data_IF_599319475053
#
_entry.id   IF_599319475053
#
_cell.length_a   1.000
_cell.length_b   1.000
_cell.length_c   1.000
_cell.angle_alpha   90.00
_cell.angle_beta   90.00
_cell.angle_gamma   90.00
#
_symmetry.space_group_name_H-M   'P 1'
#
loop_
_entity.id
_entity.type
_entity.pdbx_description
1 polymer ?
#
# COMPACT_ATOMS: atom_id res chain seq x y z
N UNK A 1 -14.80 18.28 46.90
CA UNK A 1 -15.52 18.00 46.00
C UNK A 1 -14.96 18.85 44.68
N UNK A 2 -13.37 18.12 43.97
CA UNK A 2 -12.51 18.33 43.00
C UNK A 2 -11.51 16.99 42.91
N UNK A 3 -11.64 16.12 43.12
CA UNK A 3 -10.94 15.21 43.20
C UNK A 3 -11.79 14.13 42.26
N UNK A 4 -13.40 13.98 42.18
CA UNK A 4 -14.16 13.36 41.48
C UNK A 4 -14.03 13.45 39.60
N UNK A 5 -13.39 14.42 39.31
CA UNK A 5 -13.40 15.11 38.03
C UNK A 5 -12.19 14.08 37.67
N UNK A 6 -11.31 13.43 37.98
CA UNK A 6 -10.94 12.19 37.22
C UNK A 6 -11.51 10.85 37.44
N UNK A 7 -12.81 11.02 37.83
CA UNK A 7 -13.61 9.69 37.74
C UNK A 7 -14.57 9.51 36.64
N UNK A 8 -14.10 10.13 35.62
CA UNK A 8 -15.11 10.06 34.60
C UNK A 8 -14.17 9.42 33.10
N UNK A 9 -13.82 7.86 33.66
CA UNK A 9 -14.08 7.19 32.76
C UNK A 9 -14.91 6.92 31.53
N UNK A 10 -15.59 8.21 31.40
CA UNK A 10 -17.05 7.72 30.68
C UNK A 10 -18.05 8.47 29.74
N UNK A 11 -16.43 9.14 29.07
CA UNK A 11 -17.20 9.92 27.92
C UNK A 11 -17.01 8.57 26.57
N UNK A 12 -17.68 7.66 26.90
CA UNK A 12 -18.37 6.56 25.96
C UNK A 12 -18.05 6.17 24.75
N UNK A 13 -17.79 7.46 24.01
CA UNK A 13 -17.47 8.31 21.95
C UNK A 13 -16.20 8.25 21.80
N UNK A 14 -15.46 8.36 22.95
CA UNK A 14 -13.90 9.14 22.54
C UNK A 14 -12.63 8.08 22.46
N UNK A 15 -12.46 7.31 23.22
CA UNK A 15 -12.28 6.19 23.23
C UNK A 15 -12.26 4.70 21.83
N UNK A 16 -13.73 4.42 22.00
CA UNK A 16 -14.14 3.48 20.92
C UNK A 16 -14.58 4.39 19.55
N UNK A 17 -14.19 5.67 19.46
CA UNK A 17 -14.70 6.36 18.51
C UNK A 17 -13.03 6.30 17.75
N UNK A 18 -11.53 6.76 18.84
CA UNK A 18 -10.45 6.85 18.08
C UNK A 18 -10.05 5.05 17.63
N UNK A 19 -10.66 3.88 18.53
CA UNK A 19 -10.28 2.79 18.12
C UNK A 19 -11.14 2.12 16.76
N UNK A 20 -12.20 2.72 16.74
CA UNK A 20 -13.07 2.38 14.90
C UNK A 20 -12.65 3.39 13.78
N UNK A 21 -11.74 4.14 14.22
CA UNK A 21 -10.72 4.86 13.38
C UNK A 21 -9.94 4.42 13.19
N UNK A 22 -9.08 3.70 14.13
CA UNK A 22 -7.30 2.72 13.82
C UNK A 22 -8.48 1.69 12.65
N UNK A 23 -8.99 0.60 13.51
CA UNK A 23 -9.81 0.18 12.83
C UNK A 23 -9.96 0.35 11.28
N UNK A 24 -10.59 0.83 10.93
CA UNK A 24 -11.06 1.07 9.55
C UNK A 24 -9.93 1.78 8.78
N UNK A 25 -8.35 2.72 9.85
CA UNK A 25 -7.34 2.79 8.69
C UNK A 25 -6.72 1.50 8.46
N UNK A 26 -6.67 0.69 9.20
CA UNK A 26 -6.19 -0.61 8.78
C UNK A 26 -6.76 -1.43 8.14
N UNK A 27 -7.88 -1.11 7.62
CA UNK A 27 -8.07 -2.36 6.99
C UNK A 27 -8.54 -1.23 5.46
N UNK A 28 -8.25 -0.26 5.78
CA UNK A 28 -8.21 0.39 4.15
C UNK A 28 -6.73 -0.04 4.01
N UNK A 29 -5.80 0.18 4.55
CA UNK A 29 -3.80 -0.73 4.36
C UNK A 29 -4.16 -1.85 3.75
N UNK A 30 -4.78 -2.37 4.11
CA UNK A 30 -5.17 -4.22 3.98
C UNK A 30 -5.87 -4.06 2.51
N UNK A 31 -7.09 -2.91 2.33
CA UNK A 31 -7.83 -3.16 1.18
C UNK A 31 -6.97 -2.83 0.00
N UNK A 32 -5.97 -1.93 -0.10
CA UNK A 32 -4.74 -1.53 -1.11
C UNK A 32 -4.00 -3.09 -1.63
N UNK A 33 -3.26 -3.71 -0.50
CA UNK A 33 -2.88 -4.98 -1.05
C UNK A 33 -4.07 -5.86 -1.60
N UNK A 34 -5.53 -6.36 -1.39
CA UNK A 34 -6.28 -6.53 -2.24
C UNK A 34 -6.22 -6.32 -3.31
N UNK A 35 -6.93 -4.38 -3.66
CA UNK A 35 -6.66 -3.93 -4.82
C UNK A 35 -5.51 -4.18 -5.57
N UNK A 36 -4.29 -4.32 -5.39
CA UNK A 36 -3.14 -4.63 -6.30
C UNK A 36 -3.07 -5.81 -6.83
N UNK A 37 -3.23 -7.40 -6.17
CA UNK A 37 -3.61 -8.00 -6.07
C UNK A 37 -4.66 -8.42 -7.13
N UNK A 38 -6.04 -7.97 -6.85
CA UNK A 38 -6.93 -8.28 -8.05
C UNK A 38 -6.62 -7.39 -8.99
N UNK A 39 -6.29 -6.36 -9.45
CA UNK A 39 -5.62 -5.67 -10.61
C UNK A 39 -4.78 -6.23 -11.55
N UNK A 40 -3.65 -6.80 -10.04
CA UNK A 40 -2.31 -7.43 -11.04
C UNK A 40 -2.75 -8.72 -11.71
N UNK A 41 -3.54 -9.40 -11.31
CA UNK A 41 -4.18 -10.71 -12.17
C UNK A 41 -4.76 -10.46 -13.27
N UNK A 42 -5.80 -9.47 -12.83
CA UNK A 42 -6.76 -8.55 -14.10
C UNK A 42 -5.79 -8.10 -15.13
N UNK A 43 -4.53 -7.68 -14.99
CA UNK A 43 -3.53 -7.36 -15.64
C UNK A 43 -2.73 -8.58 -16.22
N UNK A 44 -2.69 -9.68 -16.16
CA UNK A 44 -2.02 -10.53 -16.72
C UNK A 44 -3.43 -11.47 -17.60
N UNK A 45 -3.93 -11.18 -17.09
CA UNK A 45 -5.53 -12.08 -17.77
C UNK A 45 -5.62 -10.75 -19.15
N UNK A 46 -5.73 -10.10 -19.07
CA UNK A 46 -5.72 -9.14 -20.38
C UNK A 46 -4.35 -8.93 -21.25
N UNK A 47 -3.13 -9.42 -20.47
CA UNK A 47 -2.27 -9.48 -21.57
C UNK A 47 -2.33 -10.69 -22.50
N UNK A 48 -2.91 -11.73 -21.73
CA UNK A 48 -3.03 -13.21 -22.53
C UNK A 48 -4.22 -13.05 -23.78
N UNK A 49 -4.94 -12.33 -23.30
CA UNK A 49 -6.23 -11.85 -24.69
C UNK A 49 -5.64 -11.00 -25.43
N UNK A 50 -5.01 -10.09 -25.09
CA UNK A 50 -4.25 -9.28 -26.24
C UNK A 50 -3.04 -9.65 -27.06
N UNK A 51 -2.69 -10.86 -26.49
CA UNK A 51 -1.20 -11.33 -27.06
C UNK A 51 -1.87 -12.60 -27.85
N UNK A 52 -3.11 -13.13 -27.61
CA UNK A 52 -3.58 -14.08 -28.54
C UNK A 52 -4.02 -13.14 -29.74
N UNK A 53 -4.94 -11.99 -29.64
CA UNK A 53 -5.25 -11.37 -30.96
C UNK A 53 -4.12 -10.81 -31.66
N UNK A 54 -2.97 -10.52 -31.48
CA UNK A 54 -2.19 -9.94 -31.98
C UNK A 54 -0.83 -11.31 -32.72
N UNK A 55 -1.33 -12.48 -32.64
CA UNK A 55 -0.58 -13.24 -32.96
C UNK A 55 -0.51 -13.67 -34.45
N UNK A 56 -1.18 -12.89 -35.28
CA UNK A 56 -1.19 -13.24 -36.68
C UNK A 56 -0.78 -12.25 -37.42
N UNK A 57 -0.05 -11.00 -36.91
CA UNK A 57 0.96 -10.02 -37.53
C UNK A 57 2.38 -10.44 -37.90
N UNK A 58 3.00 -9.80 -38.67
CA UNK A 58 4.49 -10.19 -39.03
C UNK A 58 5.35 -8.93 -38.42
N UNK A 59 6.68 -9.11 -37.85
CA UNK A 59 7.08 -7.71 -37.24
C UNK A 59 8.07 -8.24 -37.75
N UNK A 60 8.42 -6.33 -38.79
CA UNK A 60 10.03 -6.19 -39.25
C UNK A 60 11.12 -6.72 -38.61
N UNK A 61 12.28 -7.01 -39.26
CA UNK A 61 13.10 -7.83 -38.90
C UNK A 61 14.23 -6.85 -38.45
N UNK A 62 14.34 -6.12 -38.74
CA UNK A 62 15.26 -4.69 -38.59
C UNK A 62 15.10 -4.04 -37.36
N UNK A 63 13.82 -4.33 -36.53
CA UNK A 63 13.57 -3.51 -35.08
C UNK A 63 13.50 -4.52 -34.29
N UNK A 64 12.97 -5.87 -34.81
CA UNK A 64 12.45 -7.14 -33.88
C UNK A 64 13.30 -6.98 -32.30
N UNK A 65 14.38 -6.83 -32.33
CA UNK A 65 15.00 -7.00 -30.45
C UNK A 65 14.64 -5.69 -30.04
N UNK A 66 14.20 -4.54 -30.50
CA UNK A 66 13.54 -3.58 -29.43
C UNK A 66 11.80 -3.64 -29.34
N UNK A 67 11.64 -4.42 -30.56
CA UNK A 67 10.09 -4.49 -30.19
C UNK A 67 10.12 -5.82 -28.75
N UNK A 68 10.63 -7.17 -29.11
CA UNK A 68 11.22 -7.59 -28.31
C UNK A 68 11.33 -6.96 -26.57
N UNK A 69 12.36 -6.05 -26.31
CA UNK A 69 12.54 -5.41 -25.57
C UNK A 69 11.32 -4.57 -24.82
N UNK A 70 11.14 -3.83 -25.64
CA UNK A 70 9.71 -2.97 -24.96
C UNK A 70 8.75 -3.66 -24.91
N UNK A 71 8.40 -4.90 -25.42
CA UNK A 71 7.36 -5.54 -25.25
C UNK A 71 7.37 -6.28 -24.05
N UNK A 72 8.62 -6.64 -23.41
CA UNK A 72 9.33 -7.17 -22.03
C UNK A 72 9.35 -6.17 -20.82
N UNK A 73 9.53 -4.61 -20.88
CA UNK A 73 9.31 -3.46 -20.03
C UNK A 73 7.36 -3.37 -19.99
N UNK A 74 6.72 -3.30 -21.15
CA UNK A 74 5.50 -3.03 -21.24
C UNK A 74 4.88 -4.03 -20.17
N UNK A 75 5.19 -5.43 -20.40
CA UNK A 75 4.15 -6.36 -19.61
C UNK A 75 5.09 -6.79 -18.05
N UNK A 76 6.37 -6.37 -17.95
CA UNK A 76 7.18 -6.97 -16.53
C UNK A 76 6.75 -5.34 -15.63
N UNK A 77 6.85 -4.90 -16.14
CA UNK A 77 6.70 -3.61 -15.44
C UNK A 77 5.86 -2.71 -14.42
N UNK A 78 4.53 -3.07 -15.04
CA UNK A 78 3.31 -3.18 -14.24
C UNK A 78 3.15 -3.94 -13.50
N UNK A 79 3.86 -5.06 -13.20
CA UNK A 79 3.91 -6.47 -12.59
C UNK A 79 4.34 -6.41 -11.15
N UNK A 80 5.62 -5.61 -11.78
CA UNK A 80 6.70 -5.22 -10.55
C UNK A 80 6.45 -4.05 -9.70
N UNK A 81 5.63 -2.96 -10.51
CA UNK A 81 4.96 -1.99 -9.72
C UNK A 81 4.17 -2.36 -8.77
N UNK A 82 2.96 -3.33 -9.13
CA UNK A 82 2.14 -3.52 -7.84
C UNK A 82 2.68 -4.85 -6.84
N UNK A 83 3.82 -5.36 -7.61
CA UNK A 83 4.08 -6.69 -6.70
C UNK A 83 4.65 -4.76 -5.42
N UNK A 84 5.85 -3.54 -5.91
CA UNK A 84 5.77 -2.91 -4.89
C UNK A 84 4.92 -2.27 -4.04
N UNK A 85 3.50 -2.15 -4.47
CA UNK A 85 2.48 -2.47 -3.54
C UNK A 85 2.60 -3.46 -1.71
N UNK A 86 2.69 -4.37 -2.29
CA UNK A 86 2.60 -5.39 -1.15
C UNK A 86 3.95 -4.93 -0.19
N UNK A 87 4.97 -5.12 -1.07
CA UNK A 87 6.01 -4.76 -0.31
C UNK A 87 6.26 -4.29 0.59
N UNK A 88 6.22 -4.48 1.94
CA UNK A 88 5.94 -3.81 3.18
C UNK A 88 7.31 -2.40 3.52
N UNK A 89 6.10 -1.32 3.26
CA UNK A 89 6.60 -0.60 3.88
C UNK A 89 7.75 -0.31 5.17
N UNK A 90 9.40 -0.62 5.09
CA UNK A 90 9.56 -0.71 6.64
C UNK A 90 9.33 0.95 7.07
N UNK A 91 8.54 0.27 8.42
CA UNK A 91 7.89 1.54 9.50
C UNK A 91 8.86 2.52 9.82
N UNK A 92 10.32 1.88 10.50
CA UNK A 92 11.39 2.70 10.61
C UNK A 92 11.55 4.45 9.91
N UNK A 93 11.22 4.52 8.64
CA UNK A 93 11.34 5.50 7.93
C UNK A 93 9.88 6.49 8.15
N UNK A 94 9.08 6.44 8.31
CA UNK A 94 8.12 6.99 8.50
C UNK A 94 8.19 7.08 10.31
N UNK A 95 8.15 6.02 11.38
CA UNK A 95 8.41 6.38 12.78
C UNK A 95 9.99 7.51 12.85
N UNK A 96 10.82 7.89 12.32
CA UNK A 96 12.02 8.60 12.75
C UNK A 96 11.57 10.07 12.40
N UNK A 97 11.06 10.23 11.92
CA UNK A 97 10.54 11.73 11.91
C UNK A 97 9.49 12.52 12.99
N UNK A 98 8.68 11.32 13.36
CA UNK A 98 7.64 12.13 14.59
C UNK A 98 8.39 11.69 15.82
N UNK A 99 8.22 12.44 17.15
CA UNK A 99 9.10 12.83 18.19
C UNK A 99 8.42 11.84 19.20
N UNK A 100 8.42 10.56 18.99
CA UNK A 100 8.89 9.08 19.88
C UNK A 100 9.05 9.82 21.47
N UNK A 101 9.39 11.35 21.89
CA UNK A 101 8.78 11.09 23.23
C UNK A 101 7.86 11.20 23.81
N UNK A 102 6.78 11.13 22.97
CA UNK A 102 5.69 11.82 23.44
C UNK A 102 4.66 10.89 23.76
N UNK A 103 5.23 9.44 23.88
CA UNK A 103 4.16 8.41 23.87
C UNK A 103 5.05 7.23 24.13
N UNK A 104 4.31 6.46 25.21
CA UNK A 104 4.86 5.52 26.09
C UNK A 104 4.99 4.25 25.18
N UNK A 105 4.68 4.46 24.38
CA UNK A 105 4.62 2.59 23.09
C UNK A 105 3.80 1.31 24.00
N UNK A 106 3.09 1.70 25.29
CA UNK A 106 2.21 0.43 25.60
C UNK A 106 1.35 -0.35 24.87
N UNK A 107 0.87 0.25 23.82
CA UNK A 107 -0.15 -0.67 22.61
C UNK A 107 0.52 -1.91 22.17
N UNK A 108 1.84 -2.12 22.17
CA UNK A 108 2.25 -3.66 21.55
C UNK A 108 3.81 -3.89 22.59
N UNK A 109 3.65 -4.95 22.87
CA UNK A 109 4.26 -5.84 23.56
C UNK A 109 6.01 -5.36 22.79
N UNK A 110 6.94 -4.99 23.68
CA UNK A 110 8.22 -5.05 23.09
C UNK A 110 8.84 -5.67 24.00
N UNK A 111 9.70 -6.89 23.49
CA UNK A 111 10.48 -7.55 24.53
C UNK A 111 11.79 -7.14 24.49
N UNK A 112 12.04 -5.84 23.35
CA UNK A 112 13.49 -4.92 23.93
C UNK A 112 13.22 -4.04 24.51
N UNK A 113 11.83 -3.50 25.32
CA UNK A 113 11.28 -2.87 25.96
C UNK A 113 11.12 -2.97 27.00
N UNK A 114 10.82 -3.67 27.56
CA UNK A 114 10.22 -4.61 28.72
C UNK A 114 10.44 -6.23 28.89
N UNK A 115 10.86 -6.24 29.85
CA UNK A 115 11.91 -7.49 30.01
C UNK A 115 11.18 -8.68 30.99
N UNK A 116 9.99 -7.71 31.20
CA UNK A 116 8.99 -9.10 32.70
C UNK A 116 7.28 -7.76 32.45
N UNK A 117 6.23 -8.81 32.23
CA UNK A 117 5.00 -8.47 31.90
C UNK A 117 4.42 -7.77 32.71
N UNK A 118 5.02 -7.69 34.17
CA UNK A 118 4.50 -6.68 35.43
C UNK A 118 5.17 -5.38 35.10
N UNK A 119 6.12 -4.91 34.30
CA UNK A 119 6.90 -3.75 33.75
C UNK A 119 5.86 -3.26 32.80
N UNK A 120 5.70 -4.33 31.85
CA UNK A 120 4.79 -3.72 30.88
C UNK A 120 3.47 -3.08 31.34
N UNK A 121 2.79 -4.00 32.61
CA UNK A 121 1.28 -3.78 33.28
C UNK A 121 1.24 -2.48 33.50
N UNK A 122 2.78 -2.35 34.27
CA UNK A 122 2.54 -0.67 35.08
C UNK A 122 2.49 0.32 34.03
N UNK A 123 3.66 0.02 32.73
CA UNK A 123 3.75 1.05 31.81
C UNK A 123 1.91 1.22 31.21
N UNK A 124 1.23 0.24 30.95
CA UNK A 124 0.05 0.22 30.53
C UNK A 124 -0.88 1.10 31.44
N UNK A 125 -1.10 0.73 32.22
CA UNK A 125 -1.82 1.55 33.75
C UNK A 125 -1.43 2.92 33.76
N UNK A 126 -0.06 3.57 33.17
CA UNK A 126 0.20 4.72 33.82
C UNK A 126 0.36 5.65 32.11
N UNK A 127 -0.03 5.13 30.78
CA UNK A 127 -0.02 5.43 29.59
C UNK A 127 -1.36 6.28 29.33
N UNK A 128 -1.21 7.30 28.71
CA UNK A 128 -2.39 7.97 27.62
C UNK A 128 -2.77 7.30 26.50
N UNK A 129 -4.15 6.01 27.23
CA UNK A 129 -4.74 5.55 26.15
C UNK A 129 -5.01 6.14 24.50
N UNK A 130 -5.50 7.53 24.92
CA UNK A 130 -6.02 8.16 24.01
C UNK A 130 -4.72 9.02 22.87
N UNK A 131 -4.02 9.29 23.43
CA UNK A 131 -1.86 9.68 22.67
C UNK A 131 -1.75 8.61 22.04
N UNK A 132 -1.70 7.32 22.88
CA UNK A 132 -0.99 5.98 22.14
C UNK A 132 -1.99 5.33 20.77
N UNK A 133 -3.65 5.50 20.82
CA UNK A 133 -4.54 5.09 20.05
C UNK A 133 -4.07 6.34 18.81
N UNK A 134 -4.15 7.71 18.88
CA UNK A 134 -3.97 8.81 17.93
C UNK A 134 -2.58 8.23 17.20
N UNK A 135 -1.53 8.38 18.04
CA UNK A 135 -0.48 7.92 17.39
C UNK A 135 -0.21 6.71 16.44
N UNK A 136 -0.76 5.60 16.61
CA UNK A 136 -0.83 4.53 15.78
C UNK A 136 -1.71 4.96 14.55
N UNK A 137 -3.11 5.77 14.74
CA UNK A 137 -4.07 6.03 13.75
C UNK A 137 -2.63 7.35 12.66
N UNK A 138 -1.80 8.23 12.92
CA UNK A 138 -1.09 8.88 12.44
C UNK A 138 0.01 7.77 11.93
N UNK A 139 0.23 6.62 12.33
CA UNK A 139 1.26 6.17 11.74
C UNK A 139 0.57 5.14 10.63
N UNK A 140 -0.52 4.69 10.99
CA UNK A 140 -1.10 3.73 10.03
C UNK A 140 -1.65 4.14 8.88
N UNK A 141 -1.71 6.16 9.07
CA UNK A 141 -2.56 6.87 7.81
C UNK A 141 -1.40 7.36 6.88
N UNK A 142 -0.08 7.50 7.30
CA UNK A 142 0.93 7.48 6.78
C UNK A 142 1.41 6.28 5.98
N UNK A 143 1.03 5.31 6.51
CA UNK A 143 1.16 3.94 5.48
C UNK A 143 0.29 3.55 4.59
N UNK A 144 -0.84 3.82 4.76
CA UNK A 144 -2.58 4.25 3.81
C UNK A 144 -1.78 4.96 2.93
N UNK A 145 -0.85 5.98 2.90
CA UNK A 145 -1.08 7.71 2.14
C UNK A 145 0.07 6.81 0.83
N UNK A 146 0.97 6.05 1.09
CA UNK A 146 2.25 5.54 0.44
C UNK A 146 1.58 4.41 -0.43
N UNK A 147 1.10 3.33 0.00
CA UNK A 147 0.15 2.19 -0.19
C UNK A 147 -0.57 2.72 -1.40
N UNK A 148 -1.56 3.72 -1.44
CA UNK A 148 -2.35 4.55 -2.30
C UNK A 148 -1.25 5.27 -3.17
N UNK A 149 -0.53 5.95 -3.56
CA UNK A 149 0.33 6.84 -4.18
C UNK A 149 1.37 5.28 -4.92
N UNK A 150 1.44 4.55 -4.34
CA UNK A 150 1.85 3.23 -5.06
C UNK A 150 1.16 2.32 -5.42
N UNK A 151 0.22 2.53 -5.56
CA UNK A 151 -1.26 1.79 -6.04
C UNK A 151 -1.39 2.80 -7.57
N UNK A 152 -1.74 3.56 -7.30
CA UNK A 152 -1.70 4.66 -8.13
C UNK A 152 -0.58 4.83 -9.36
N UNK A 153 0.51 4.59 -8.83
CA UNK A 153 1.70 4.95 -10.00
C UNK A 153 1.17 3.45 -10.96
N UNK A 154 1.19 1.99 -10.06
CA UNK A 154 1.40 0.73 -10.84
C UNK A 154 -0.35 0.62 -11.57
N UNK A 155 -1.65 1.78 -11.26
CA UNK A 155 -2.54 1.96 -12.36
C UNK A 155 -1.92 2.69 -13.36
N UNK A 156 -1.34 3.48 -13.56
CA UNK A 156 -0.58 4.44 -14.40
C UNK A 156 -0.09 3.53 -15.36
N UNK A 157 1.14 3.18 -15.06
CA UNK A 157 1.94 2.49 -15.94
C UNK A 157 1.09 1.14 -16.62
N UNK A 158 0.28 0.71 -16.10
CA UNK A 158 -0.46 -0.66 -16.46
C UNK A 158 -1.51 -0.21 -17.80
N UNK A 159 -2.48 1.20 -17.32
CA UNK A 159 -3.18 2.00 -18.25
C UNK A 159 -1.95 2.86 -19.22
N UNK A 160 -0.92 2.92 -19.33
CA UNK A 160 -0.10 3.45 -20.36
C UNK A 160 0.85 2.43 -21.28
N UNK A 161 1.13 1.13 -20.47
CA UNK A 161 1.19 0.10 -20.91
C UNK A 161 -0.01 -0.61 -22.14
N UNK A 162 -1.06 -0.50 -22.05
CA UNK A 162 -2.34 -1.08 -22.43
C UNK A 162 -2.46 -0.03 -23.79
N UNK A 163 -2.08 1.68 -23.88
CA UNK A 163 -2.39 2.42 -24.31
C UNK A 163 -0.91 2.04 -26.08
N UNK A 164 0.14 1.84 -25.19
CA UNK A 164 1.45 1.04 -25.76
C UNK A 164 0.85 0.38 -26.87
N UNK A 165 0.43 -0.73 -26.03
CA UNK A 165 -0.29 -2.22 -26.97
C UNK A 165 -1.05 -1.78 -28.16
N UNK A 166 -1.91 -0.88 -27.72
CA UNK A 166 -2.60 -0.54 -28.37
C UNK A 166 -2.40 0.22 -29.74
N UNK A 167 -1.48 0.77 -29.59
CA UNK A 167 -0.83 2.05 -30.71
C UNK A 167 0.07 0.97 -31.53
N UNK A 168 0.98 0.52 -30.88
CA UNK A 168 1.36 -0.73 -31.34
C UNK A 168 0.64 -1.66 -32.58
N UNK A 169 -0.68 -2.48 -31.87
CA UNK A 169 -1.36 -2.85 -33.01
C UNK A 169 -1.99 -2.60 -33.85
N UNK A 170 -2.58 -1.09 -33.67
CA UNK A 170 -2.72 0.02 -34.46
C UNK A 170 -1.80 0.35 -35.97
N UNK A 171 -0.61 0.50 -35.33
CA UNK A 171 0.44 1.02 -35.90
C UNK A 171 0.87 -0.27 -37.31
N UNK A 172 0.61 -1.63 -36.81
CA UNK A 172 0.85 -3.00 -37.17
C UNK A 172 -0.55 -2.93 -38.40
N UNK A 173 -1.75 -2.74 -37.49
CA UNK A 173 -2.90 -3.06 -38.47
C UNK A 173 -2.67 -1.82 -39.80
N UNK A 174 -2.29 -0.49 -39.78
CA UNK A 174 -1.91 0.51 -40.66
C UNK A 174 -1.50 0.28 -42.06
N UNK A 175 -0.13 -0.98 -41.35
CA UNK A 175 0.96 -1.29 -42.05
C UNK A 175 2.11 -0.14 -41.87
N UNK A 176 1.93 0.43 -40.97
CA UNK A 176 3.71 1.62 -41.20
C UNK A 176 4.43 0.55 -40.28
N UNK A 177 4.13 -0.42 -39.94
CA UNK A 177 5.32 -1.35 -39.26
C UNK A 177 5.09 -2.72 -39.66
N UNK A 178 5.45 -3.00 -41.19
CA UNK A 178 5.60 -4.09 -41.95
C UNK A 178 7.34 -4.54 -42.40
#
# INVERSE_FOLDING_TARGET
>A
MSEQISGNFHETLGANGLMSVLHEAQDTVRSYDTKAQIVGVGYIFALGVVQQSGKHMPVPMEWAGWYVFTGWVVVILPIIMYALVLYPSRIDKVTKKRNLQAVDGTMYFDNTKFTEAEAYTRAVLKADWAKEIVFEIVKVSDIRDKKRTRFLRALYWTGASFFLLFLSQMLRANGVLQ
#
